data_IF_640027243566
#
_entry.id   IF_640027243566
#
_cell.length_a   1.000
_cell.length_b   1.000
_cell.length_c   1.000
_cell.angle_alpha   90.00
_cell.angle_beta   90.00
_cell.angle_gamma   90.00
#
_symmetry.space_group_name_H-M   'P 1'
#
loop_
_entity.id
_entity.type
_entity.pdbx_description
1 polymer ?
#
# COMPACT_ATOMS: atom_id res chain seq x y z
N UNK A 1 -15.41 -37.44 12.09
CA UNK A 1 -16.86 -36.81 12.37
C UNK A 1 -16.93 -35.81 13.24
N UNK A 2 -17.12 -34.48 13.05
CA UNK A 2 -17.14 -33.67 13.91
C UNK A 2 -18.86 -32.98 14.00
N UNK A 3 -19.36 -32.03 15.06
CA UNK A 3 -20.47 -31.82 15.35
C UNK A 3 -20.50 -30.61 15.41
N UNK A 4 -22.02 -29.75 15.20
CA UNK A 4 -22.45 -28.36 15.66
C UNK A 4 -23.83 -28.49 16.20
N UNK A 5 -24.26 -27.31 15.91
CA UNK A 5 -25.71 -27.76 16.26
C UNK A 5 -26.65 -27.87 15.33
N UNK A 6 -26.21 -27.91 14.20
CA UNK A 6 -26.96 -28.48 12.80
C UNK A 6 -26.87 -29.80 12.74
N UNK A 7 -26.03 -30.68 13.24
CA UNK A 7 -25.54 -31.87 13.18
C UNK A 7 -24.28 -32.36 13.04
N UNK A 8 -24.38 -33.72 12.19
CA UNK A 8 -22.69 -33.96 12.05
C UNK A 8 -21.92 -33.86 10.58
N UNK A 9 -20.58 -33.45 10.78
CA UNK A 9 -20.18 -33.34 9.24
C UNK A 9 -19.16 -33.68 9.26
N UNK A 10 -18.35 -34.41 8.11
CA UNK A 10 -17.29 -35.07 7.97
C UNK A 10 -15.91 -33.92 7.84
N UNK A 11 -14.92 -34.21 8.60
CA UNK A 11 -13.49 -33.46 8.44
C UNK A 11 -12.25 -34.09 8.23
N UNK A 12 -11.41 -33.90 6.95
CA UNK A 12 -10.50 -34.79 6.92
C UNK A 12 -9.47 -34.92 8.72
N UNK A 13 -8.99 -36.11 8.84
CA UNK A 13 -8.59 -36.03 9.96
C UNK A 13 -7.03 -35.54 10.19
N UNK A 14 -6.62 -34.48 9.10
CA UNK A 14 -5.62 -34.01 9.21
C UNK A 14 -5.15 -32.88 9.76
N UNK A 15 -6.79 -32.75 9.72
CA UNK A 15 -7.00 -30.95 9.70
C UNK A 15 -7.34 -30.27 11.39
N UNK A 16 -7.26 -29.25 11.86
CA UNK A 16 -7.74 -28.43 12.99
C UNK A 16 -8.84 -28.15 13.04
N UNK A 17 -9.50 -27.59 11.76
CA UNK A 17 -10.61 -26.48 12.03
C UNK A 17 -11.93 -27.95 12.03
N UNK A 18 -13.16 -27.77 12.56
CA UNK A 18 -14.17 -28.54 13.13
C UNK A 18 -15.28 -28.20 11.96
N UNK A 19 -16.45 -28.30 12.72
CA UNK A 19 -17.89 -28.92 11.72
C UNK A 19 -18.20 -27.31 11.07
N UNK A 20 -18.36 -26.28 11.73
CA UNK A 20 -18.31 -25.17 11.19
C UNK A 20 -17.44 -23.99 10.08
N UNK A 21 -16.22 -24.68 10.10
CA UNK A 21 -15.38 -24.17 9.05
C UNK A 21 -15.54 -25.59 7.93
N UNK A 22 -16.11 -26.89 8.00
CA UNK A 22 -16.04 -27.30 6.89
C UNK A 22 -17.50 -27.09 6.33
N UNK A 23 -18.29 -26.98 7.36
CA UNK A 23 -19.99 -26.22 6.14
C UNK A 23 -19.23 -24.90 5.18
N UNK A 24 -18.81 -24.17 5.94
CA UNK A 24 -18.39 -23.50 4.78
C UNK A 24 -17.41 -23.04 3.61
N UNK A 25 -16.66 -24.25 3.86
CA UNK A 25 -15.84 -24.80 3.13
C UNK A 25 -16.66 -25.44 1.46
N UNK A 26 -17.62 -26.16 2.33
CA UNK A 26 -18.58 -26.71 1.33
C UNK A 26 -19.65 -25.98 0.66
N UNK A 27 -20.03 -24.94 1.14
CA UNK A 27 -21.16 -23.97 1.08
C UNK A 27 -20.61 -23.10 -0.22
N UNK A 28 -19.75 -22.48 0.13
CA UNK A 28 -18.96 -21.01 -1.13
C UNK A 28 -17.87 -21.69 -1.76
N UNK A 29 -17.87 -22.25 -2.28
CA UNK A 29 -16.76 -22.66 -3.01
C UNK A 29 -16.86 -21.49 -4.56
N UNK A 30 -16.79 -20.62 -4.48
CA UNK A 30 -16.74 -19.21 -4.94
C UNK A 30 -15.10 -18.46 -5.18
N UNK A 31 -14.67 -18.40 -5.87
CA UNK A 31 -13.65 -17.87 -6.26
C UNK A 31 -12.07 -18.80 -5.99
N UNK A 32 -11.02 -18.25 -6.63
CA UNK A 32 -9.85 -18.79 -5.45
C UNK A 32 -9.54 -17.71 -4.62
N UNK A 33 -9.49 -16.51 -4.06
CA UNK A 33 -9.26 -15.97 -3.03
C UNK A 33 -9.41 -16.50 -1.74
N UNK A 34 -8.78 -16.18 -1.01
CA UNK A 34 -8.56 -17.17 0.48
C UNK A 34 -8.27 -15.87 1.36
N UNK A 35 -8.81 -16.00 2.46
CA UNK A 35 -8.42 -15.24 3.57
C UNK A 35 -7.15 -14.69 3.48
N UNK A 36 -6.51 -13.31 3.86
CA UNK A 36 -5.44 -13.29 3.63
C UNK A 36 -4.70 -13.70 4.73
N UNK A 37 -3.66 -14.13 4.88
CA UNK A 37 -2.58 -14.71 5.83
C UNK A 37 -2.47 -13.56 7.08
N UNK A 38 -2.02 -12.46 6.63
CA UNK A 38 -1.91 -11.23 7.64
C UNK A 38 -3.23 -11.09 8.12
N UNK A 39 -4.26 -11.23 7.84
CA UNK A 39 -6.01 -11.38 8.57
C UNK A 39 -5.87 -12.60 9.54
N UNK A 40 -5.46 -13.50 9.33
CA UNK A 40 -5.15 -15.03 10.27
C UNK A 40 -4.15 -14.88 10.97
N UNK A 41 -2.72 -13.84 11.06
CA UNK A 41 -1.91 -13.32 12.15
C UNK A 41 -2.86 -12.76 13.10
N UNK A 42 -3.44 -11.71 12.61
CA UNK A 42 -4.23 -10.93 13.36
C UNK A 42 -4.68 -11.00 14.28
N UNK A 43 -5.54 -12.29 13.60
CA UNK A 43 -6.67 -12.99 14.53
C UNK A 43 -5.56 -13.86 15.61
N UNK A 44 -4.59 -14.22 15.05
CA UNK A 44 -4.07 -15.06 16.05
C UNK A 44 -3.38 -14.17 17.76
N UNK A 45 -3.05 -12.21 16.97
CA UNK A 45 -3.00 -11.57 18.31
C UNK A 45 -4.41 -11.48 18.99
N UNK A 46 -5.49 -11.68 18.16
CA UNK A 46 -7.00 -11.01 18.92
C UNK A 46 -7.06 -11.76 19.85
N UNK A 47 -7.05 -13.00 19.35
CA UNK A 47 -7.31 -14.42 20.40
C UNK A 47 -6.53 -14.59 21.40
N UNK A 48 -5.50 -13.83 21.57
CA UNK A 48 -4.64 -14.43 22.44
C UNK A 48 -4.35 -13.23 23.36
N UNK A 49 -4.83 -12.00 22.75
CA UNK A 49 -5.43 -10.51 23.59
C UNK A 49 -6.69 -10.72 24.23
N UNK A 50 -7.94 -11.71 23.66
CA UNK A 50 -9.19 -11.75 24.41
C UNK A 50 -8.91 -12.53 25.17
N UNK A 51 -7.77 -13.95 25.62
CA UNK A 51 -7.37 -15.05 26.26
C UNK A 51 -7.02 -14.54 27.67
N UNK A 52 -5.79 -13.13 27.34
CA UNK A 52 -5.40 -12.70 28.35
C UNK A 52 -6.12 -11.89 29.18
N UNK A 53 -7.26 -10.87 28.86
CA UNK A 53 -8.16 -10.14 28.77
C UNK A 53 -9.27 -11.32 30.15
N UNK A 54 -9.45 -12.19 29.73
CA UNK A 54 -10.32 -13.28 30.12
C UNK A 54 -9.57 -13.69 31.25
N UNK A 55 -8.46 -13.99 31.05
CA UNK A 55 -7.94 -14.35 32.26
C UNK A 55 -7.46 -13.43 33.49
N UNK A 56 -6.60 -12.48 33.07
CA UNK A 56 -6.86 -11.04 34.14
C UNK A 56 -8.39 -10.90 34.57
N UNK A 57 -9.67 -11.25 34.01
CA UNK A 57 -10.65 -10.96 34.80
C UNK A 57 -11.16 -12.25 35.85
N UNK A 58 -10.25 -13.21 35.68
CA UNK A 58 -10.75 -14.15 36.32
C UNK A 58 -11.67 -15.03 35.76
N UNK A 59 -11.89 -15.12 34.53
CA UNK A 59 -12.97 -16.05 33.46
C UNK A 59 -12.13 -17.15 32.88
N UNK A 60 -10.90 -17.03 32.98
CA UNK A 60 -10.25 -18.40 31.75
C UNK A 60 -9.43 -18.18 33.05
N UNK A 61 -8.91 -20.14 33.43
CA UNK A 61 -8.10 -20.53 33.88
C UNK A 61 -6.49 -20.75 33.24
N UNK A 62 -5.53 -20.55 34.43
CA UNK A 62 -4.09 -20.84 33.76
C UNK A 62 -3.97 -21.65 32.82
N UNK A 63 -4.45 -22.81 32.92
CA UNK A 63 -4.42 -24.04 32.25
C UNK A 63 -4.94 -23.60 31.02
N UNK A 64 -6.11 -23.29 30.22
CA UNK A 64 -7.18 -22.98 29.51
C UNK A 64 -6.06 -21.45 28.98
N UNK A 65 -5.50 -20.74 29.06
CA UNK A 65 -4.95 -19.89 28.77
C UNK A 65 -3.65 -20.28 28.50
N UNK A 66 -2.94 -20.49 28.54
CA UNK A 66 -1.59 -21.09 28.34
C UNK A 66 -1.54 -21.87 27.07
N UNK A 67 -2.94 -22.99 26.78
CA UNK A 67 -3.11 -24.13 25.50
C UNK A 67 -3.67 -22.76 24.37
N UNK A 68 -4.61 -21.51 24.50
CA UNK A 68 -5.05 -20.85 23.92
C UNK A 68 -3.44 -19.86 23.44
N UNK A 69 -2.69 -19.52 24.15
CA UNK A 69 -1.74 -18.80 23.75
C UNK A 69 -0.49 -19.35 22.94
N UNK A 70 -0.34 -20.76 23.59
CA UNK A 70 0.48 -21.66 22.41
C UNK A 70 0.05 -21.67 21.03
N UNK A 71 -1.73 -22.01 20.78
CA UNK A 71 -1.95 -22.39 20.14
C UNK A 71 -2.08 -20.91 18.82
N UNK A 72 -2.06 -19.51 19.52
CA UNK A 72 -1.82 -18.40 18.95
C UNK A 72 -0.60 -18.01 18.30
N UNK A 73 0.16 -18.08 19.19
CA UNK A 73 1.67 -18.17 18.78
C UNK A 73 1.89 -18.91 17.59
N UNK A 74 1.44 -19.99 17.11
CA UNK A 74 1.81 -21.08 16.29
C UNK A 74 0.84 -20.34 15.11
N UNK A 75 -0.17 -20.11 15.22
CA UNK A 75 -1.03 -19.22 14.35
C UNK A 75 -0.04 -17.95 13.58
N UNK A 76 0.93 -17.53 14.84
CA UNK A 76 1.48 -16.25 14.27
C UNK A 76 2.39 -16.27 13.59
N UNK A 77 3.41 -17.56 14.00
CA UNK A 77 4.89 -18.28 13.37
C UNK A 77 4.01 -18.83 12.04
N UNK A 78 2.98 -18.95 11.16
CA UNK A 78 2.41 -19.64 10.65
C UNK A 78 2.62 -20.83 10.29
N UNK A 79 2.60 -21.66 11.04
CA UNK A 79 2.75 -23.01 11.55
C UNK A 79 1.62 -23.86 11.21
N UNK A 80 0.45 -22.98 11.11
CA UNK A 80 -0.94 -23.61 11.25
C UNK A 80 -1.73 -23.31 9.87
N UNK A 81 -0.79 -22.62 8.91
CA UNK A 81 -1.79 -22.14 7.69
C UNK A 81 -2.33 -22.76 7.21
N UNK A 82 -2.00 -24.14 6.70
CA UNK A 82 -2.94 -25.13 6.09
C UNK A 82 -4.07 -25.42 6.65
N UNK A 83 -4.36 -24.86 7.86
CA UNK A 83 -6.09 -24.98 8.86
C UNK A 83 -6.88 -24.15 7.79
N UNK A 84 -6.50 -23.14 7.47
CA UNK A 84 -7.29 -21.79 6.86
C UNK A 84 -7.69 -21.68 5.83
N UNK A 85 -9.06 -22.72 5.07
CA UNK A 85 -9.25 -22.78 3.54
C UNK A 85 -9.86 -21.74 3.22
N UNK A 86 -10.68 -20.86 4.20
CA UNK A 86 -11.52 -20.45 3.50
C UNK A 86 -12.13 -19.18 2.70
N UNK A 87 -12.61 -19.09 1.49
CA UNK A 87 -12.78 -18.27 0.58
C UNK A 87 -12.73 -17.09 1.04
N UNK A 88 -12.52 -15.92 0.37
CA UNK A 88 -13.24 -14.39 0.72
C UNK A 88 -14.81 -14.30 0.81
N UNK A 89 -15.29 -14.53 -0.16
CA UNK A 89 -16.70 -15.19 -0.55
C UNK A 89 -17.61 -16.05 0.56
N UNK A 90 -17.61 -15.65 1.58
CA UNK A 90 -18.15 -16.61 2.84
C UNK A 90 -19.34 -15.37 3.38
N UNK A 91 -19.35 -15.51 4.57
CA UNK A 91 -20.88 -14.59 5.07
C UNK A 91 -19.59 -13.26 5.04
N UNK A 92 -20.77 -12.35 5.29
CA UNK A 92 -19.82 -10.59 5.20
C UNK A 92 -19.74 -10.40 6.66
N UNK A 93 -20.35 -11.19 7.75
CA UNK A 93 -19.43 -10.68 9.09
C UNK A 93 -18.09 -11.21 9.36
N UNK A 94 -17.78 -12.14 8.50
CA UNK A 94 -16.80 -12.81 8.74
C UNK A 94 -16.87 -14.32 10.15
N UNK A 95 -18.43 -14.63 9.82
CA UNK A 95 -18.32 -15.11 11.19
C UNK A 95 -17.38 -16.78 10.73
N UNK A 96 -17.33 -17.06 9.86
CA UNK A 96 -16.97 -18.33 9.64
C UNK A 96 -15.12 -18.07 9.87
N UNK A 97 -14.37 -17.12 8.92
CA UNK A 97 -13.50 -17.04 9.63
C UNK A 97 -13.11 -17.05 11.07
N UNK A 98 -13.64 -16.54 11.89
CA UNK A 98 -13.80 -16.13 13.60
C UNK A 98 -14.03 -17.85 14.63
N UNK A 99 -15.09 -18.79 13.42
CA UNK A 99 -15.25 -19.91 14.14
C UNK A 99 -13.99 -20.69 13.50
N UNK A 100 -13.55 -20.54 12.34
CA UNK A 100 -12.01 -21.44 12.02
C UNK A 100 -11.52 -21.54 12.63
N UNK A 101 -10.62 -19.74 13.25
CA UNK A 101 -9.96 -19.63 14.67
C UNK A 101 -9.67 -20.17 16.17
N UNK A 102 -11.42 -20.31 16.37
CA UNK A 102 -11.38 -20.77 17.25
C UNK A 102 -11.73 -22.28 17.10
N UNK A 103 -12.13 -22.97 16.09
CA UNK A 103 -12.16 -24.49 15.94
C UNK A 103 -10.67 -25.09 15.74
N UNK A 104 -10.42 -24.24 15.36
CA UNK A 104 -8.68 -24.39 14.96
C UNK A 104 -7.59 -24.47 16.18
N UNK A 105 -7.36 -23.07 17.23
CA UNK A 105 -7.20 -23.28 18.38
C UNK A 105 -7.72 -24.27 19.18
N UNK A 106 -8.66 -24.51 19.89
CA UNK A 106 -9.33 -25.52 20.36
C UNK A 106 -8.85 -27.00 19.90
N UNK A 107 -8.88 -27.42 18.77
CA UNK A 107 -8.08 -28.43 18.69
C UNK A 107 -6.75 -28.57 18.68
N UNK A 108 -5.77 -27.58 18.27
CA UNK A 108 -4.43 -27.43 18.68
C UNK A 108 -4.05 -27.68 20.20
N UNK A 109 -4.75 -26.70 21.03
CA UNK A 109 -4.57 -27.28 22.45
C UNK A 109 -5.26 -28.64 23.38
N UNK A 110 -6.33 -28.87 22.69
CA UNK A 110 -6.57 -30.20 22.74
C UNK A 110 -5.53 -31.18 22.55
N UNK A 111 -5.06 -31.24 21.85
CA UNK A 111 -3.57 -32.07 20.80
C UNK A 111 -2.73 -31.99 22.22
N UNK A 112 -2.21 -30.75 22.00
CA UNK A 112 -1.17 -30.86 23.23
C UNK A 112 -1.50 -30.98 24.58
N UNK A 113 -2.61 -31.00 25.14
CA UNK A 113 -2.88 -31.48 26.58
C UNK A 113 -3.33 -33.00 26.33
N UNK A 114 -3.14 -33.57 25.59
CA UNK A 114 -3.68 -34.84 25.20
C UNK A 114 -5.25 -34.99 26.00
N UNK A 115 -6.02 -34.13 25.62
CA UNK A 115 -7.71 -34.49 26.53
C UNK A 115 -7.89 -32.58 25.87
N UNK A 116 -9.55 -33.22 26.44
CA UNK A 116 -10.98 -32.25 25.46
C UNK A 116 -10.94 -31.10 26.50
N UNK A 117 -10.16 -30.12 26.38
CA UNK A 117 -9.94 -28.84 27.69
C UNK A 117 -10.24 -27.88 27.20
N UNK A 118 -10.53 -27.13 25.68
CA UNK A 118 -10.81 -26.46 25.04
C UNK A 118 -11.83 -26.50 24.84
N UNK A 119 -13.48 -25.80 24.60
CA UNK A 119 -14.37 -25.87 23.56
C UNK A 119 -14.14 -24.32 23.04
N UNK A 120 -14.35 -24.80 21.04
CA UNK A 120 -14.23 -23.16 20.29
C UNK A 120 -15.08 -22.20 20.68
N UNK A 121 -16.50 -22.15 20.89
CA UNK A 121 -17.22 -21.10 21.46
C UNK A 121 -17.10 -20.89 23.05
N UNK A 122 -17.25 -21.81 23.82
CA UNK A 122 -16.98 -21.56 25.50
C UNK A 122 -15.80 -20.43 26.35
N UNK A 123 -14.68 -21.53 25.52
CA UNK A 123 -13.24 -20.79 26.37
C UNK A 123 -12.42 -20.22 24.73
N UNK A 124 -12.47 -20.25 23.42
CA UNK A 124 -11.70 -19.70 22.63
C UNK A 124 -12.17 -18.66 22.30
N UNK A 125 -13.93 -18.61 22.07
CA UNK A 125 -14.40 -17.43 21.95
C UNK A 125 -15.25 -16.54 22.45
N UNK A 126 -14.65 -16.82 24.28
CA UNK A 126 -15.38 -16.15 25.54
C UNK A 126 -15.49 -14.54 25.41
N UNK A 127 -16.58 -14.32 26.07
CA UNK A 127 -16.76 -12.63 26.15
C UNK A 127 -16.37 -11.94 24.14
N UNK A 128 -17.01 -13.05 23.15
CA UNK A 128 -16.75 -11.99 22.12
C UNK A 128 -17.61 -12.63 21.31
N UNK A 129 -18.00 -12.10 20.29
CA UNK A 129 -18.62 -12.12 18.91
C UNK A 129 -18.15 -11.85 17.66
N UNK A 130 -18.57 -12.81 16.35
CA UNK A 130 -17.74 -12.70 15.18
C UNK A 130 -18.12 -11.09 14.42
N UNK A 131 -19.23 -10.75 14.88
CA UNK A 131 -19.57 -8.91 15.09
C UNK A 131 -18.26 -7.98 15.42
N UNK A 132 -17.34 -8.35 16.57
CA UNK A 132 -16.77 -7.25 17.12
C UNK A 132 -15.38 -7.44 16.71
N UNK A 133 -15.46 -9.17 16.81
CA UNK A 133 -13.13 -10.16 16.37
C UNK A 133 -12.89 -9.38 14.80
N UNK A 134 -14.16 -9.53 14.39
CA UNK A 134 -13.70 -9.40 12.68
C UNK A 134 -12.92 -8.42 12.43
N UNK A 135 -13.87 -7.25 12.89
CA UNK A 135 -13.38 -5.68 12.48
C UNK A 135 -12.50 -5.27 13.02
N UNK A 136 -11.86 -5.95 14.23
CA UNK A 136 -10.94 -5.52 15.31
C UNK A 136 -9.14 -6.86 14.64
N UNK A 137 -10.07 -7.62 14.09
CA UNK A 137 -8.58 -8.56 12.96
C UNK A 137 -8.64 -7.65 12.05
N UNK A 138 -9.42 -7.54 11.52
CA UNK A 138 -9.43 -6.38 10.22
C UNK A 138 -8.40 -4.83 10.55
N UNK A 139 -8.46 -4.27 11.54
CA UNK A 139 -7.88 -3.09 11.90
C UNK A 139 -5.98 -3.55 12.43
N UNK A 140 -6.20 -4.76 12.91
CA UNK A 140 -4.52 -4.91 13.96
C UNK A 140 -4.22 -5.25 12.39
N UNK A 141 -4.62 -6.18 11.59
CA UNK A 141 -3.82 -7.02 10.16
C UNK A 141 -3.64 -5.24 9.27
N UNK A 142 -4.15 -3.85 9.34
CA UNK A 142 -4.21 -3.17 8.75
C UNK A 142 -3.10 -2.61 8.85
N UNK A 143 -2.81 -2.01 10.55
CA UNK A 143 -2.10 -1.39 11.07
C UNK A 143 -0.81 -2.50 10.66
N UNK A 144 -0.54 -3.29 11.30
CA UNK A 144 0.97 -4.54 11.49
C UNK A 144 1.16 -4.39 9.77
N UNK A 145 0.24 -4.40 8.72
CA UNK A 145 0.68 -4.95 7.67
C UNK A 145 1.42 -3.27 6.93
N UNK A 146 0.60 -2.26 7.45
CA UNK A 146 1.51 -0.67 7.21
C UNK A 146 3.01 -0.18 7.86
N UNK A 147 3.19 -1.24 8.96
CA UNK A 147 4.34 -1.03 9.79
C UNK A 147 5.45 -1.76 9.71
N UNK A 148 4.82 -2.84 8.95
CA UNK A 148 5.78 -4.24 9.00
C UNK A 148 6.41 -4.21 7.35
N UNK A 149 5.58 -3.31 6.43
CA UNK A 149 5.84 -3.33 4.89
C UNK A 149 5.80 -2.50 4.36
N UNK A 150 4.65 -1.47 4.00
CA UNK A 150 4.40 -0.70 3.60
C UNK A 150 5.41 0.92 4.11
N UNK A 151 5.33 1.08 5.35
CA UNK A 151 6.19 1.86 5.84
C UNK A 151 8.25 1.70 5.59
N UNK A 152 8.41 0.57 5.53
CA UNK A 152 10.10 0.23 5.39
C UNK A 152 10.24 0.41 3.90
N UNK A 153 9.35 0.03 3.18
CA UNK A 153 9.65 0.05 1.43
C UNK A 153 9.38 1.32 0.83
N UNK A 154 8.85 2.63 1.60
CA UNK A 154 8.71 4.14 1.27
C UNK A 154 10.16 3.93 1.23
N UNK A 155 10.60 4.42 3.11
CA UNK A 155 11.67 4.78 3.72
C UNK A 155 12.97 4.11 2.67
N UNK A 156 13.10 2.97 1.98
CA UNK A 156 13.65 2.76 1.25
C UNK A 156 14.37 3.36 -0.39
N UNK A 157 12.63 4.31 -0.23
CA UNK A 157 12.27 4.62 -1.96
C UNK A 157 12.96 6.20 -1.52
N UNK A 158 12.67 6.72 -0.12
CA UNK A 158 13.21 7.93 0.14
C UNK A 158 14.09 8.37 0.00
N UNK A 159 15.22 7.54 0.77
CA UNK A 159 16.53 7.31 0.80
C UNK A 159 17.01 7.12 -0.18
N UNK A 160 16.25 6.09 -1.46
CA UNK A 160 16.82 6.52 -2.81
C UNK A 160 17.12 7.77 -3.67
N UNK A 161 15.55 8.07 -3.49
CA UNK A 161 15.37 9.43 -3.87
C UNK A 161 16.21 10.78 -3.76
N UNK A 162 16.58 10.83 -2.38
CA UNK A 162 17.41 11.65 -1.92
C UNK A 162 18.64 11.35 -2.43
N UNK A 163 19.31 10.34 -2.39
CA UNK A 163 20.81 10.47 -2.98
C UNK A 163 20.78 10.75 -4.43
N UNK A 164 19.86 10.57 -5.41
CA UNK A 164 19.55 10.64 -6.82
C UNK A 164 19.12 12.11 -6.80
N UNK A 165 18.74 12.93 -5.91
CA UNK A 165 18.26 13.88 -6.10
C UNK A 165 19.44 15.01 -6.18
N UNK A 166 20.27 14.35 -4.99
CA UNK A 166 22.11 15.15 -4.43
C UNK A 166 22.61 14.90 -5.57
N UNK A 167 22.95 13.82 -6.17
CA UNK A 167 24.22 12.96 -7.45
C UNK A 167 23.51 13.83 -8.86
N UNK A 168 22.35 14.71 -8.34
CA UNK A 168 21.92 15.20 -9.93
C UNK A 168 21.86 16.74 -9.58
N UNK A 169 21.93 17.15 -8.45
CA UNK A 169 21.19 18.60 -8.31
C UNK A 169 21.79 19.30 -8.90
N UNK A 170 23.34 19.31 -10.15
CA UNK A 170 23.92 20.40 -10.94
C UNK A 170 23.48 20.14 -12.33
N UNK A 171 22.64 19.13 -12.77
CA UNK A 171 22.63 18.82 -13.98
C UNK A 171 21.49 19.85 -14.40
N UNK A 172 21.52 20.39 -15.24
CA UNK A 172 20.13 21.29 -15.89
C UNK A 172 19.85 20.63 -17.24
N UNK A 173 18.69 20.61 -17.34
CA UNK A 173 17.89 19.91 -18.30
C UNK A 173 17.04 20.92 -18.96
N UNK A 174 15.99 20.51 -20.23
CA UNK A 174 14.60 21.14 -20.65
C UNK A 174 13.74 20.38 -19.23
N UNK A 175 13.10 21.64 -18.88
CA UNK A 175 12.15 21.20 -18.32
C UNK A 175 10.41 20.93 -19.30
N UNK A 176 9.39 20.08 -18.89
CA UNK A 176 8.50 20.00 -19.67
C UNK A 176 6.86 20.57 -19.20
N UNK A 177 6.00 20.77 -19.99
CA UNK A 177 4.84 21.35 -19.26
C UNK A 177 4.11 20.68 -20.71
N UNK A 178 3.34 19.91 -20.13
CA UNK A 178 2.12 19.70 -21.94
C UNK A 178 2.87 18.70 -22.50
N UNK A 179 3.70 17.98 -21.68
CA UNK A 179 4.82 17.28 -22.84
C UNK A 179 5.77 18.35 -24.11
N UNK A 180 5.39 19.91 -23.77
CA UNK A 180 6.44 21.14 -24.84
C UNK A 180 7.48 21.08 -23.81
N UNK A 181 8.48 21.35 -24.41
CA UNK A 181 9.40 22.50 -23.79
C UNK A 181 9.31 23.74 -23.56
N UNK A 182 9.81 23.70 -21.43
CA UNK A 182 9.46 24.96 -20.95
C UNK A 182 10.90 25.40 -20.40
N UNK A 183 10.83 26.31 -20.16
CA UNK A 183 12.16 26.40 -19.01
C UNK A 183 12.81 25.79 -18.58
N UNK A 184 14.50 25.53 -18.40
CA UNK A 184 15.26 24.99 -18.28
C UNK A 184 14.85 24.70 -16.52
N UNK A 185 15.15 23.39 -15.83
CA UNK A 185 15.28 23.01 -14.41
C UNK A 185 16.77 22.14 -14.26
N UNK A 186 17.41 21.66 -13.22
CA UNK A 186 17.67 20.74 -12.69
C UNK A 186 17.32 19.25 -12.62
N UNK A 187 17.89 18.49 -12.79
CA UNK A 187 17.51 17.18 -12.91
C UNK A 187 17.36 17.33 -11.39
N UNK A 188 17.90 17.43 -10.44
CA UNK A 188 17.81 17.26 -9.26
C UNK A 188 16.69 17.82 -8.99
N UNK A 189 16.08 19.15 -9.11
CA UNK A 189 15.18 19.48 -9.15
C UNK A 189 13.61 18.71 -9.45
N UNK A 190 13.96 17.88 -10.77
CA UNK A 190 12.67 17.27 -10.88
C UNK A 190 12.56 15.77 -10.28
N UNK A 191 14.04 15.34 -9.72
CA UNK A 191 13.61 14.07 -8.64
C UNK A 191 13.17 14.62 -7.14
N UNK A 192 13.28 15.56 -7.06
CA UNK A 192 13.00 16.25 -5.34
C UNK A 192 11.22 16.52 -5.50
N UNK A 193 10.82 16.23 -6.73
CA UNK A 193 9.30 16.72 -7.08
C UNK A 193 8.60 14.99 -6.50
N UNK A 194 9.43 14.10 -7.09
CA UNK A 194 9.12 13.04 -6.76
C UNK A 194 9.30 12.47 -5.62
N UNK A 195 10.24 12.64 -5.10
CA UNK A 195 10.82 12.55 -3.19
C UNK A 195 9.38 13.18 -2.21
N UNK A 196 9.39 14.59 -3.21
CA UNK A 196 8.09 15.49 -2.26
C UNK A 196 6.64 14.17 -2.00
N UNK A 197 6.88 14.03 -3.39
CA UNK A 197 5.13 12.97 -3.20
C UNK A 197 5.02 11.98 -3.04
N UNK A 198 6.25 11.19 -2.59
CA UNK A 198 6.19 10.08 -1.58
C UNK A 198 6.19 10.33 -0.21
N UNK A 199 7.20 11.42 0.20
CA UNK A 199 6.46 11.73 1.75
C UNK A 199 5.53 12.35 2.23
N UNK A 200 4.67 12.84 0.99
CA UNK A 200 3.23 13.43 1.88
C UNK A 200 2.75 12.27 1.36
N UNK A 201 2.70 11.60 0.85
CA UNK A 201 1.74 10.07 0.44
C UNK A 201 2.22 8.82 1.66
N UNK A 202 3.39 9.07 2.09
CA UNK A 202 3.47 8.33 3.35
C UNK A 202 2.99 8.97 4.86
N UNK A 203 3.16 10.57 4.81
CA UNK A 203 2.51 11.37 5.90
C UNK A 203 1.14 11.14 5.54
N UNK A 204 0.09 11.33 4.86
CA UNK A 204 -1.21 11.22 4.38
C UNK A 204 -1.50 9.45 5.02
N UNK A 205 -0.77 8.65 4.89
CA UNK A 205 -1.02 7.23 5.31
C UNK A 205 -1.26 7.41 6.80
N UNK A 206 0.09 7.78 7.14
CA UNK A 206 0.34 8.11 8.79
C UNK A 206 -0.94 9.12 9.32
N UNK A 207 -1.36 10.07 9.19
CA UNK A 207 -2.26 10.39 9.07
C UNK A 207 -3.61 9.75 9.71
N UNK A 208 -3.94 8.89 8.87
CA UNK A 208 -5.44 7.90 8.60
C UNK A 208 -5.21 7.26 10.06
N UNK A 209 -3.82 7.02 10.50
CA UNK A 209 -3.66 5.85 11.61
C UNK A 209 -4.63 5.59 12.19
N UNK A 210 -4.88 7.01 12.99
CA UNK A 210 -5.75 6.71 14.72
C UNK A 210 -6.95 6.57 14.60
N UNK A 211 -7.46 6.38 13.59
CA UNK A 211 -9.07 5.80 13.59
C UNK A 211 -8.97 3.82 13.51
N UNK A 212 -7.85 3.76 13.12
CA UNK A 212 -7.62 2.33 13.10
C UNK A 212 -6.76 1.54 14.37
N UNK A 213 -6.59 2.42 15.19
CA UNK A 213 -6.06 2.19 16.36
C UNK A 213 -7.47 1.63 17.49
N UNK A 214 -8.15 1.93 16.64
CA UNK A 214 -9.95 2.37 17.83
C UNK A 214 -10.28 0.50 17.08
N UNK A 215 -10.20 -0.62 18.38
CA UNK A 215 -11.15 -1.97 18.24
C UNK A 215 -12.04 -1.75 18.74
N UNK A 216 -13.32 -2.44 17.35
CA UNK A 216 -14.72 -2.78 17.85
C UNK A 216 -14.86 -3.46 19.29
N UNK A 217 -13.49 -4.60 19.68
CA UNK A 217 -13.71 -5.28 20.16
C UNK A 217 -14.76 -5.12 21.71
N UNK A 218 -15.33 -5.73 22.47
CA UNK A 218 -16.24 -5.24 23.88
C UNK A 218 -17.74 -5.19 23.33
N UNK A 219 -17.90 -4.90 21.69
CA UNK A 219 -19.36 -4.47 21.88
C UNK A 219 -20.23 -5.40 21.26
N UNK A 220 -19.58 -6.57 21.52
CA UNK A 220 -20.31 -8.29 21.39
C UNK A 220 -21.20 -8.26 20.02
N UNK A 221 -22.28 -8.45 20.14
CA UNK A 221 -23.13 -9.03 19.52
C UNK A 221 -24.18 -7.42 18.30
N UNK A 222 -24.06 -6.87 18.81
CA UNK A 222 -24.83 -5.51 18.77
C UNK A 222 -24.26 -3.82 18.84
N UNK A 223 -22.84 -4.17 19.66
CA UNK A 223 -22.50 -2.65 20.29
C UNK A 223 -22.65 -2.36 21.92
N UNK A 224 -23.64 -3.42 22.74
CA UNK A 224 -23.94 -3.28 23.87
C UNK A 224 -23.31 -4.19 24.94
N UNK A 225 -22.23 -4.96 24.61
CA UNK A 225 -21.50 -5.65 25.29
C UNK A 225 -22.11 -6.78 25.95
N UNK A 226 -23.16 -7.37 25.46
CA UNK A 226 -23.81 -8.51 25.74
C UNK A 226 -23.19 -9.64 26.28
N UNK A 227 -22.57 -10.07 27.40
CA UNK A 227 -22.55 -11.41 28.37
C UNK A 227 -20.40 -10.98 28.24
N UNK A 228 -20.41 -9.65 28.47
CA UNK A 228 -18.85 -8.45 28.56
C UNK A 228 -18.69 -8.46 30.18
N UNK A 229 -17.86 -9.21 30.32
CA UNK A 229 -17.38 -9.00 31.68
C UNK A 229 -16.72 -7.36 31.73
N UNK A 230 -17.15 -6.35 32.31
CA UNK A 230 -17.01 -5.04 32.86
C UNK A 230 -15.51 -4.40 32.53
N UNK A 231 -14.52 -3.89 31.61
CA UNK A 231 -13.16 -3.83 31.11
C UNK A 231 -12.53 -5.14 30.48
N UNK A 232 -13.55 -5.76 29.49
CA UNK A 232 -13.00 -6.94 28.82
C UNK A 232 -12.19 -5.89 27.31
N UNK A 233 -13.44 -5.06 26.92
CA UNK A 233 -12.40 -4.02 26.08
C UNK A 233 -11.68 -3.02 25.58
N UNK A 234 -11.20 -3.15 26.83
CA UNK A 234 -10.07 -2.02 27.30
C UNK A 234 -9.18 -2.91 27.87
N UNK A 235 -8.72 -4.06 28.65
CA UNK A 235 -8.12 -5.34 28.20
C UNK A 235 -7.40 -6.18 27.78
N UNK A 236 -8.17 -6.08 26.50
CA UNK A 236 -8.22 -7.10 25.13
C UNK A 236 -7.26 -5.62 24.53
N UNK A 237 -7.88 -4.70 24.38
CA UNK A 237 -6.89 -3.80 23.57
C UNK A 237 -5.73 -3.46 23.80
N UNK A 238 -5.11 -3.08 25.27
CA UNK A 238 -4.07 -3.08 26.18
C UNK A 238 -2.79 -3.93 25.62
N UNK A 239 -3.57 -5.82 25.36
CA UNK A 239 -3.22 -6.69 25.13
C UNK A 239 -3.06 -6.92 24.09
N UNK A 240 -3.29 -6.33 23.43
CA UNK A 240 -3.29 -6.33 21.74
C UNK A 240 -1.98 -4.92 21.51
N UNK A 241 -2.13 -4.23 22.12
CA UNK A 241 -0.81 -3.41 21.94
C UNK A 241 0.26 -3.80 22.62
N UNK A 242 0.47 -4.50 23.17
CA UNK A 242 1.45 -4.98 24.34
C UNK A 242 1.64 -6.05 23.23
N UNK A 243 1.12 -6.83 22.63
CA UNK A 243 1.66 -8.31 21.23
C UNK A 243 2.37 -7.53 20.01
N UNK A 244 1.85 -6.26 20.19
CA UNK A 244 1.97 -5.87 18.56
C UNK A 244 3.17 -4.24 18.94
N UNK A 245 3.47 -3.95 20.00
CA UNK A 245 3.74 -2.60 20.02
C UNK A 245 2.95 -1.55 19.73
N UNK A 246 2.22 -1.51 19.03
CA UNK A 246 0.69 -0.29 18.48
C UNK A 246 0.02 0.04 19.32
N UNK A 247 -0.10 1.08 19.35
CA UNK A 247 -0.96 1.52 20.13
C UNK A 247 -2.41 1.66 20.23
N UNK A 248 -2.84 0.30 19.84
CA UNK A 248 -4.14 -0.18 19.73
C UNK A 248 -4.96 0.66 20.94
N UNK A 249 -6.06 0.67 20.84
CA UNK A 249 -7.32 1.25 21.80
C UNK A 249 -8.86 1.05 22.28
N UNK A 250 -9.56 0.75 22.76
CA UNK A 250 -10.61 0.23 22.76
C UNK A 250 -11.94 1.28 22.03
N UNK A 251 -12.54 0.81 21.07
CA UNK A 251 -13.32 2.35 20.84
C UNK A 251 -14.51 2.69 21.38
N UNK A 252 -14.21 3.99 21.40
CA UNK A 252 -15.20 4.90 22.33
C UNK A 252 -16.63 4.78 22.22
N UNK A 253 -17.29 4.03 21.01
CA UNK A 253 -18.52 3.88 20.54
C UNK A 253 -18.38 2.58 19.76
N UNK A 254 -18.93 1.13 20.37
CA UNK A 254 -19.13 0.14 19.80
C UNK A 254 -19.93 -0.11 18.36
N UNK A 255 -21.02 0.90 18.22
CA UNK A 255 -21.92 1.11 17.64
C UNK A 255 -21.34 1.09 16.30
N UNK A 256 -20.81 2.51 16.61
CA UNK A 256 -20.01 2.78 15.19
C UNK A 256 -18.55 1.71 15.24
N UNK A 257 -18.24 1.37 15.77
CA UNK A 257 -16.98 0.40 15.58
C UNK A 257 -17.74 -0.79 14.35
N UNK A 258 -18.76 -1.47 15.01
CA UNK A 258 -19.11 -2.97 14.37
C UNK A 258 -20.07 -2.29 13.19
N UNK A 259 -20.48 -1.12 13.00
CA UNK A 259 -21.13 -0.62 11.27
C UNK A 259 -20.52 0.19 10.81
N UNK A 260 -19.78 0.99 11.28
CA UNK A 260 -19.26 2.05 10.33
C UNK A 260 -17.43 1.14 10.14
N UNK A 261 -17.10 1.80 8.45
CA UNK A 261 -15.59 1.42 7.69
C UNK A 261 -14.78 2.32 7.31
N UNK A 262 -14.91 3.48 7.79
CA UNK A 262 -14.85 4.90 7.55
C UNK A 262 -13.21 4.95 7.59
N UNK A 263 -12.90 4.56 8.76
CA UNK A 263 -11.04 4.88 9.14
C UNK A 263 -10.68 4.11 8.30
N UNK A 264 -11.17 2.62 7.87
CA UNK A 264 -10.19 1.67 6.63
C UNK A 264 -10.80 2.22 5.58
N UNK A 265 -11.64 3.41 5.24
CA UNK A 265 -12.06 4.20 4.24
C UNK A 265 -10.95 4.91 3.88
N UNK A 266 -10.95 5.72 4.98
CA UNK A 266 -10.04 6.91 4.89
C UNK A 266 -8.63 6.48 4.34
N UNK A 267 -8.15 5.29 5.17
CA UNK A 267 -6.55 5.06 5.12
C UNK A 267 -6.29 4.45 3.74
N UNK A 268 -7.24 4.32 3.01
CA UNK A 268 -7.64 3.14 2.12
C UNK A 268 -7.54 4.00 1.24
N UNK A 269 -8.08 5.39 1.06
CA UNK A 269 -7.99 6.55 0.24
C UNK A 269 -6.56 7.05 0.07
N UNK A 270 -5.78 7.33 1.46
CA UNK A 270 -4.64 7.66 1.31
C UNK A 270 -3.29 6.33 0.83
N UNK A 271 -3.81 5.64 0.57
CA UNK A 271 -2.82 4.24 0.22
C UNK A 271 -3.21 4.97 -1.83
N UNK A 272 -4.55 4.99 -2.28
CA UNK A 272 -4.79 5.60 -3.44
C UNK A 272 -3.91 6.85 -3.85
N UNK A 273 -3.89 7.50 -2.71
CA UNK A 273 -3.35 8.84 -3.22
C UNK A 273 -2.06 9.13 -3.41
N UNK A 274 -1.10 8.07 -2.82
CA UNK A 274 0.29 7.29 -3.07
C UNK A 274 0.71 6.84 -4.35
N UNK A 275 -0.33 5.69 -4.51
CA UNK A 275 -0.64 5.18 -5.83
C UNK A 275 -0.70 5.90 -6.66
N UNK A 276 -1.28 6.72 -7.13
CA UNK A 276 -1.81 8.07 -7.88
C UNK A 276 -0.06 8.41 -8.23
N UNK A 277 0.93 9.19 -7.36
CA UNK A 277 2.01 9.84 -7.14
C UNK A 277 2.72 8.95 -7.96
N UNK A 278 3.41 6.73 -7.67
CA UNK A 278 3.58 6.57 -7.94
C UNK A 278 3.61 6.34 -9.30
N UNK A 279 2.28 6.31 -10.08
CA UNK A 279 1.69 6.08 -11.28
C UNK A 279 2.58 7.20 -12.05
N UNK A 280 2.68 8.62 -11.66
CA UNK A 280 3.42 9.73 -12.09
C UNK A 280 4.56 9.58 -12.09
N UNK A 281 5.32 8.97 -11.26
CA UNK A 281 6.53 8.99 -11.13
C UNK A 281 6.91 7.75 -12.09
N UNK A 282 6.76 6.41 -12.52
CA UNK A 282 6.85 5.56 -12.55
C UNK A 282 6.68 6.08 -14.53
N UNK A 283 5.58 7.04 -14.98
CA UNK A 283 5.47 7.46 -16.42
C UNK A 283 6.24 8.51 -16.63
N UNK A 284 7.22 8.95 -15.50
CA UNK A 284 7.86 10.56 -15.70
C UNK A 284 9.31 9.75 -15.95
N UNK A 285 9.48 8.36 -15.38
CA UNK A 285 10.89 7.92 -15.32
C UNK A 285 11.24 7.46 -16.78
N UNK A 286 9.67 6.51 -17.20
CA UNK A 286 9.39 5.58 -18.48
C UNK A 286 9.52 6.59 -19.42
N UNK A 287 8.78 8.15 -19.59
CA UNK A 287 9.22 8.82 -20.56
C UNK A 287 11.23 9.48 -20.67
N UNK A 288 11.46 9.91 -19.54
CA UNK A 288 12.57 10.38 -19.94
C UNK A 288 13.59 9.11 -20.15
N UNK A 289 13.32 8.15 -20.07
CA UNK A 289 14.48 6.77 -20.54
C UNK A 289 13.74 6.12 -21.85
N UNK A 290 12.71 6.98 -22.23
CA UNK A 290 12.62 6.04 -24.08
C UNK A 290 13.33 6.61 -24.57
N UNK A 291 13.29 5.75 -25.89
CA UNK A 291 14.13 5.19 -27.27
C UNK A 291 15.23 4.08 -27.48
N UNK A 292 16.46 3.96 -26.94
CA UNK A 292 17.41 4.90 -26.62
C UNK A 292 17.49 5.93 -28.02
N UNK A 293 17.28 5.96 -29.34
CA UNK A 293 17.41 7.01 -30.32
C UNK A 293 16.64 8.15 -30.80
N UNK A 294 15.83 7.43 -30.74
CA UNK A 294 14.30 8.02 -31.25
C UNK A 294 13.27 8.98 -30.46
N UNK A 295 13.39 8.92 -28.87
CA UNK A 295 12.88 9.17 -27.68
C UNK A 295 13.29 10.19 -27.29
N UNK A 296 13.38 10.40 -25.51
CA UNK A 296 13.48 11.52 -24.96
C UNK A 296 15.09 11.18 -24.84
N UNK A 297 15.34 9.65 -24.27
CA UNK A 297 16.43 9.34 -24.17
C UNK A 297 17.40 10.23 -22.59
N UNK A 298 17.20 10.92 -22.22
CA UNK A 298 17.48 11.60 -21.13
C UNK A 298 17.80 11.28 -19.91
N UNK A 299 17.75 10.13 -19.52
CA UNK A 299 18.02 9.10 -18.38
C UNK A 299 18.37 7.35 -19.28
N UNK A 300 19.06 6.78 -18.01
CA UNK A 300 19.65 5.49 -18.35
C UNK A 300 18.95 4.39 -16.92
N UNK A 301 18.23 3.42 -17.17
CA UNK A 301 17.66 2.41 -16.52
C UNK A 301 18.57 1.77 -16.71
N UNK A 302 18.13 0.35 -15.27
CA UNK A 302 18.84 -0.96 -15.78
C UNK A 302 17.99 -1.57 -16.31
N UNK A 303 18.94 -2.75 -17.48
CA UNK A 303 18.48 -3.43 -18.42
C UNK A 303 18.72 -4.65 -17.32
N UNK A 304 16.87 -5.21 -17.16
CA UNK A 304 16.59 -6.45 -16.35
C UNK A 304 16.65 -7.24 -16.76
N UNK A 305 16.07 -7.45 -18.02
CA UNK A 305 15.62 -8.77 -19.17
C UNK A 305 15.44 -8.39 -20.57
N UNK A 306 15.60 -9.22 -21.37
CA UNK A 306 15.29 -9.04 -22.76
C UNK A 306 13.82 -8.18 -22.77
N UNK A 307 13.84 -7.16 -23.31
CA UNK A 307 12.57 -6.46 -23.73
C UNK A 307 11.16 -7.64 -24.74
N UNK A 308 12.28 -8.33 -26.08
CA UNK A 308 11.49 -8.53 -27.01
C UNK A 308 12.09 -9.93 -27.63
N UNK A 309 11.11 -10.79 -27.95
CA UNK A 309 11.45 -11.96 -28.66
C UNK A 309 11.95 -12.01 -30.54
N UNK A 310 11.53 -10.79 -30.89
CA UNK A 310 11.93 -10.62 -32.38
C UNK A 310 12.44 -9.86 -32.60
N UNK A 311 13.01 -8.27 -31.12
CA UNK A 311 13.65 -7.46 -31.48
C UNK A 311 15.21 -7.52 -30.46
N UNK A 312 15.96 -7.95 -31.23
CA UNK A 312 17.51 -8.28 -30.68
C UNK A 312 17.85 -6.79 -30.04
N UNK A 313 18.53 -7.09 -28.90
CA UNK A 313 18.70 -5.60 -28.05
C UNK A 313 17.94 -4.64 -27.74
N UNK A 314 16.62 -5.11 -27.67
CA UNK A 314 15.20 -4.24 -27.27
C UNK A 314 15.78 -4.40 -25.83
N UNK A 315 15.13 -2.88 -25.00
CA UNK A 315 15.02 -3.24 -23.72
C UNK A 315 13.91 -2.44 -23.06
N UNK A 316 12.64 -3.08 -22.45
CA UNK A 316 11.60 -2.53 -21.93
C UNK A 316 11.58 -1.51 -20.19
N UNK A 317 10.96 -0.59 -20.20
CA UNK A 317 11.18 -0.28 -18.93
C UNK A 317 10.00 -1.11 -17.60
N UNK A 318 10.14 -2.49 -17.63
CA UNK A 318 9.64 -2.84 -17.37
C UNK A 318 8.70 -2.80 -15.90
N UNK A 319 9.75 -2.36 -14.81
CA UNK A 319 9.54 -2.12 -13.30
C UNK A 319 8.77 -0.41 -13.52
N UNK A 320 8.74 0.00 -14.31
CA UNK A 320 7.48 1.46 -14.59
C UNK A 320 6.28 1.05 -14.76
N UNK A 321 6.37 0.08 -15.68
CA UNK A 321 4.64 -0.66 -16.13
C UNK A 321 4.12 -1.63 -14.78
N UNK A 322 4.74 -2.23 -14.74
CA UNK A 322 4.46 -3.00 -13.48
C UNK A 322 4.00 -2.42 -12.22
N UNK A 323 4.79 -1.14 -12.08
CA UNK A 323 4.05 -0.29 -10.72
C UNK A 323 2.96 0.47 -11.35
N UNK A 324 3.00 0.93 -12.29
CA UNK A 324 1.65 1.56 -13.07
C UNK A 324 0.57 0.79 -12.77
N UNK A 325 0.57 -0.89 -13.50
CA UNK A 325 -0.43 -1.59 -13.09
C UNK A 325 -0.89 -1.68 -11.63
N UNK A 326 0.09 -1.87 -10.53
CA UNK A 326 0.17 -1.78 -9.00
C UNK A 326 -0.54 -0.62 -8.83
N UNK A 327 -0.70 0.69 -9.43
CA UNK A 327 -1.14 1.47 -9.40
C UNK A 327 -2.97 1.81 -9.68
N UNK A 328 -3.01 0.74 -10.49
CA UNK A 328 -4.71 0.84 -11.20
C UNK A 328 -5.61 0.00 -10.21
N UNK A 329 -4.44 -1.22 -9.86
CA UNK A 329 -5.14 -2.55 -9.05
C UNK A 329 -5.37 -1.59 -7.84
N UNK A 330 -4.52 -0.75 -6.73
CA UNK A 330 -4.99 -0.38 -5.75
C UNK A 330 -6.06 0.84 -6.17
N UNK A 331 -6.35 1.61 -7.24
CA UNK A 331 -7.18 2.41 -7.41
C UNK A 331 -8.42 1.74 -7.16
N UNK A 332 -8.75 0.49 -8.39
CA UNK A 332 -9.83 -0.28 -8.36
C UNK A 332 -10.32 -0.63 -6.74
N UNK A 333 -9.44 -1.36 -6.06
CA UNK A 333 -9.76 -1.69 -4.89
C UNK A 333 -10.38 -0.60 -4.07
N UNK A 334 -9.81 1.05 -3.71
CA UNK A 334 -10.22 1.92 -3.42
C UNK A 334 -11.91 1.66 -3.96
N UNK A 335 -12.02 1.95 -4.57
CA UNK A 335 -13.51 1.75 -5.34
C UNK A 335 -14.20 0.68 -4.57
N UNK A 336 -13.69 -0.40 -4.40
CA UNK A 336 -14.47 -1.67 -3.84
C UNK A 336 -14.77 -0.99 -2.07
N UNK A 337 -13.63 -0.45 -1.78
CA UNK A 337 -13.70 -0.08 -0.27
C UNK A 337 -14.61 0.91 -0.21
N UNK A 338 -14.72 2.07 -0.65
CA UNK A 338 -16.20 2.87 -0.84
C UNK A 338 -17.62 2.17 -0.69
N UNK A 339 -17.18 1.21 -1.82
CA UNK A 339 -18.87 0.64 -2.38
C UNK A 339 -19.38 0.02 -0.64
N UNK A 340 -18.22 -0.64 -0.15
CA UNK A 340 -18.42 -2.03 0.76
C UNK A 340 -18.63 -0.89 2.13
N UNK A 341 -18.00 0.04 2.64
CA UNK A 341 -18.33 0.73 3.30
C UNK A 341 -19.80 1.27 3.88
N UNK A 342 -19.96 1.71 2.58
CA UNK A 342 -21.74 2.54 2.29
C UNK A 342 -22.62 1.25 2.67
N UNK A 343 -22.47 -0.15 2.47
CA UNK A 343 -23.73 -0.82 2.69
C UNK A 343 -23.46 -1.45 4.39
N UNK A 344 -22.98 -0.50 5.42
CA UNK A 344 -23.42 -1.08 6.59
C UNK A 344 -25.05 -0.87 6.77
N UNK A 345 -25.69 -1.63 7.86
CA UNK A 345 -27.37 -1.70 8.04
C UNK A 345 -27.54 -1.35 9.42
N UNK A 346 -28.16 -1.02 10.02
CA UNK A 346 -28.32 -1.19 11.55
C UNK A 346 -26.95 -0.95 12.02
N UNK A 347 -27.03 -2.23 12.98
CA UNK A 347 -25.96 -2.75 14.00
C UNK A 347 -24.57 -3.21 13.36
N UNK A 348 -24.28 -3.83 11.88
CA UNK A 348 -23.45 -4.08 11.21
C UNK A 348 -23.18 -3.79 9.96
N UNK A 349 -22.17 -4.06 9.44
CA UNK A 349 -21.17 -4.15 7.89
C UNK A 349 -21.44 -5.44 8.02
N UNK A 350 -22.03 -5.97 6.58
CA UNK A 350 -21.58 -7.39 6.19
C UNK A 350 -20.47 -7.20 4.84
N UNK A 351 -19.68 -6.29 5.01
CA UNK A 351 -18.90 -6.87 3.36
C UNK A 351 -17.18 -6.76 3.89
N UNK A 352 -17.49 -7.26 5.43
CA UNK A 352 -15.95 -7.10 6.10
C UNK A 352 -15.30 -7.95 5.19
N UNK A 353 -15.05 -9.21 4.67
CA UNK A 353 -14.45 -9.95 4.11
C UNK A 353 -13.53 -9.64 2.84
N UNK A 354 -14.66 -8.98 2.30
CA UNK A 354 -13.86 -8.10 1.08
C UNK A 354 -13.15 -6.84 1.17
N UNK A 355 -13.31 -6.59 2.02
CA UNK A 355 -12.31 -5.00 2.48
C UNK A 355 -11.21 -5.60 2.81
N UNK A 356 -11.17 -6.72 3.71
CA UNK A 356 -10.45 -7.44 4.43
C UNK A 356 -8.99 -7.67 3.16
N UNK A 357 -9.92 -8.11 2.05
CA UNK A 357 -8.83 -8.68 0.84
C UNK A 357 -8.51 -7.78 0.19
N UNK A 358 -9.09 -6.60 -0.41
CA UNK A 358 -8.91 -5.49 -0.89
C UNK A 358 -7.55 -4.44 0.02
N UNK A 359 -8.13 -4.11 0.95
CA UNK A 359 -7.22 -3.54 1.81
C UNK A 359 -5.56 -4.02 1.74
N UNK A 360 -5.76 -5.21 2.70
CA UNK A 360 -4.16 -5.98 2.60
C UNK A 360 -3.51 -5.94 1.24
N UNK A 361 -4.69 -6.45 0.34
CA UNK A 361 -4.11 -6.85 -1.08
C UNK A 361 -3.29 -5.29 -1.38
N UNK A 362 -3.67 -4.40 -1.56
CA UNK A 362 -3.05 -2.99 -1.75
C UNK A 362 -1.50 -2.18 -1.00
N UNK A 363 -2.00 -2.62 0.45
CA UNK A 363 -0.52 -2.78 1.10
C UNK A 363 0.53 -3.32 0.45
N UNK A 364 -0.33 -4.86 0.66
CA UNK A 364 1.36 -5.86 -0.02
C UNK A 364 1.60 -5.02 -1.43
N UNK A 365 1.06 -4.79 -2.80
CA UNK A 365 1.28 -4.72 -3.91
C UNK A 365 1.93 -3.69 -3.97
N UNK A 366 1.36 -2.54 -2.67
CA UNK A 366 2.20 -0.81 -2.66
C UNK A 366 3.68 -1.23 -2.49
N UNK A 367 3.77 -2.14 -0.97
CA UNK A 367 5.16 -2.68 -0.37
C UNK A 367 6.11 -3.45 -1.29
N UNK A 368 5.32 -4.04 -2.18
CA UNK A 368 5.93 -5.00 -3.18
C UNK A 368 6.65 -4.29 -4.16
N UNK A 369 5.88 -3.47 -5.00
CA UNK A 369 5.89 -2.65 -6.13
C UNK A 369 7.14 -1.61 -5.93
N UNK A 370 6.57 -0.73 -4.91
CA UNK A 370 7.79 0.10 -4.85
C UNK A 370 9.27 -0.44 -4.28
N UNK A 371 8.82 -1.57 -3.58
CA UNK A 371 10.35 -2.09 -3.40
C UNK A 371 11.26 -2.81 -4.66
N UNK A 372 10.71 -3.54 -5.71
CA UNK A 372 10.99 -3.84 -6.76
C UNK A 372 11.63 -2.78 -7.72
N UNK A 373 10.09 -1.43 -7.72
CA UNK A 373 11.01 -0.70 -8.37
C UNK A 373 12.26 0.26 -7.85
N UNK A 374 12.55 0.78 -6.56
CA UNK A 374 13.42 1.08 -5.89
C UNK A 374 14.94 0.43 -6.47
N UNK A 375 14.56 -1.32 -6.22
CA UNK A 375 15.87 -1.52 -5.98
C UNK A 375 16.30 -2.36 -8.03
N UNK A 376 15.34 -1.99 -8.64
CA UNK A 376 15.06 -2.57 -9.73
C UNK A 376 15.36 -1.67 -10.84
N UNK A 377 14.86 -0.52 -10.71
CA UNK A 377 14.77 1.24 -11.30
C UNK A 377 15.86 1.98 -10.71
N UNK A 378 14.83 2.55 -9.57
CA UNK A 378 15.84 3.99 -9.34
C UNK A 378 16.90 3.41 -8.93
N UNK A 379 17.72 2.68 -8.18
CA UNK A 379 19.02 2.58 -7.49
C UNK A 379 19.84 2.63 -8.80
N UNK A 380 20.14 2.49 -9.91
CA UNK A 380 20.63 1.93 -11.06
C UNK A 380 20.24 3.01 -11.87
N UNK A 381 19.34 4.25 -11.76
CA UNK A 381 18.90 5.17 -12.60
C UNK A 381 20.07 6.40 -12.58
N UNK A 382 20.51 6.62 -14.22
CA UNK A 382 21.42 7.31 -14.64
C UNK A 382 21.38 8.59 -15.18
N UNK A 383 21.74 9.62 -14.79
CA UNK A 383 21.64 10.88 -16.07
C UNK A 383 22.45 10.31 -17.22
N UNK A 384 21.88 10.94 -18.50
CA UNK A 384 22.00 10.60 -19.93
C UNK A 384 22.57 12.60 -20.00
N UNK A 385 23.66 12.59 -19.49
CA UNK A 385 23.91 14.37 -19.41
C UNK A 385 24.15 14.86 -21.34
N UNK A 386 25.13 14.18 -21.35
CA UNK A 386 24.84 14.83 -23.39
C UNK A 386 23.52 14.84 -23.94
N UNK A 387 22.56 14.00 -23.52
CA UNK A 387 21.71 14.11 -24.46
C UNK A 387 21.06 15.49 -23.90
N UNK A 388 20.43 15.56 -22.19
CA UNK A 388 20.12 16.48 -21.69
C UNK A 388 20.71 18.03 -22.27
N UNK A 389 21.98 18.04 -22.16
CA UNK A 389 22.78 19.30 -22.06
C UNK A 389 22.23 19.59 -23.94
N UNK A 390 22.14 18.48 -24.89
CA UNK A 390 21.61 18.89 -26.67
C UNK A 390 20.34 19.39 -26.29
N UNK A 391 19.72 18.74 -25.42
CA UNK A 391 17.93 19.26 -25.60
C UNK A 391 17.92 20.74 -25.22
N UNK A 392 18.57 20.78 -24.31
CA UNK A 392 18.47 21.92 -23.73
C UNK A 392 19.37 22.94 -24.63
N UNK A 393 20.39 22.93 -25.19
CA UNK A 393 20.59 23.78 -26.40
C UNK A 393 19.75 24.22 -27.38
N UNK A 394 19.10 22.92 -27.95
CA UNK A 394 18.05 23.49 -28.83
C UNK A 394 16.41 23.51 -28.55
N UNK A 395 16.46 23.73 -27.56
CA UNK A 395 15.34 24.13 -26.87
C UNK A 395 15.10 25.71 -27.16
N UNK A 396 13.83 26.15 -28.19
CA UNK A 396 13.66 27.09 -28.13
C UNK A 396 13.27 28.10 -26.75
N UNK A 397 12.77 27.60 -25.87
CA UNK A 397 12.10 28.22 -24.66
C UNK A 397 13.94 28.98 -24.11
N UNK A 398 14.52 28.40 -24.05
CA UNK A 398 15.79 29.39 -23.26
C UNK A 398 15.84 30.87 -23.94
N UNK A 399 15.28 31.06 -25.37
CA UNK A 399 14.64 32.61 -25.48
C UNK A 399 14.73 33.11 -24.30
N UNK A 400 14.27 32.79 -23.35
CA UNK A 400 13.85 33.47 -22.30
C UNK A 400 15.00 34.25 -21.30
N UNK A 401 15.76 33.31 -21.99
CA UNK A 401 17.31 34.26 -20.97
C UNK A 401 17.62 35.85 -21.77
N UNK A 402 17.25 35.35 -22.81
CA UNK A 402 17.35 37.29 -23.67
C UNK A 402 16.02 38.30 -23.34
N UNK A 403 15.20 37.78 -22.72
CA UNK A 403 13.81 38.68 -22.74
C UNK A 403 14.10 39.97 -22.20
N UNK A 404 15.31 39.92 -21.09
CA UNK A 404 15.37 40.79 -20.19
C UNK A 404 16.31 41.76 -21.08
N UNK A 405 17.40 41.36 -21.96
CA UNK A 405 18.24 42.43 -22.87
C UNK A 405 17.59 42.68 -23.95
N UNK A 406 16.70 42.04 -24.85
CA UNK A 406 16.09 42.65 -26.30
C UNK A 406 14.45 42.86 -25.91
N UNK A 407 14.21 42.49 -24.81
CA UNK A 407 12.41 42.60 -24.59
C UNK A 407 11.72 41.50 -24.88
N UNK A 408 10.25 41.06 -24.78
CA UNK A 408 9.63 40.20 -24.95
C UNK A 408 9.58 40.05 -26.51
N UNK A 409 8.99 40.78 -27.06
CA UNK A 409 8.40 41.26 -28.38
C UNK A 409 10.12 40.42 -28.94
N UNK A 410 10.82 41.08 -29.12
CA UNK A 410 11.67 40.80 -30.04
C UNK A 410 12.49 39.06 -29.76
N UNK A 411 12.07 38.34 -28.37
CA UNK A 411 12.23 37.29 -27.91
C UNK A 411 11.71 36.62 -28.56
N UNK A 412 10.01 36.74 -28.71
CA UNK A 412 9.36 35.85 -29.69
C UNK A 412 9.65 35.96 -31.20
N UNK A 413 9.77 37.11 -31.71
CA UNK A 413 10.73 37.05 -33.02
C UNK A 413 11.71 35.90 -33.39
N UNK A 414 12.70 36.45 -32.27
CA UNK A 414 13.89 35.53 -32.34
C UNK A 414 13.54 33.57 -32.18
N UNK A 415 12.43 33.63 -31.18
CA UNK A 415 12.12 31.81 -31.38
C UNK A 415 11.11 31.48 -32.39
N UNK A 416 10.42 32.51 -32.52
CA UNK A 416 9.22 31.97 -34.52
C UNK A 416 10.02 31.94 -35.20
N UNK A 417 11.42 32.20 -35.60
CA UNK A 417 12.22 32.54 -36.87
C UNK A 417 13.07 31.48 -36.59
N UNK A 418 13.65 31.09 -35.60
CA UNK A 418 14.35 30.11 -35.11
C UNK A 418 13.25 28.77 -35.70
N UNK A 419 12.28 28.82 -35.19
CA UNK A 419 11.21 27.28 -35.31
C UNK A 419 10.97 27.65 -36.71
N UNK A 420 10.58 29.03 -37.49
CA UNK A 420 10.22 28.26 -38.76
C UNK A 420 11.43 28.14 -39.74
N UNK A 421 12.38 28.37 -40.40
CA UNK A 421 13.59 28.21 -40.29
C UNK A 421 14.56 27.11 -39.89
N UNK A 422 14.14 26.44 -39.03
CA UNK A 422 14.86 25.39 -38.20
C UNK A 422 16.48 25.28 -38.08
N UNK A 423 17.02 26.94 -37.68
CA UNK A 423 17.49 27.40 -37.19
C UNK A 423 18.07 27.62 -35.66
N UNK A 424 19.20 27.44 -34.86
CA UNK A 424 19.80 27.92 -33.93
C UNK A 424 19.02 29.44 -33.53
N UNK A 425 18.48 29.59 -32.11
CA UNK A 425 18.76 30.45 -31.44
C UNK A 425 19.66 31.82 -31.67
N UNK A 426 20.63 31.31 -31.93
CA UNK A 426 22.45 32.57 -32.45
C UNK A 426 21.59 32.62 -33.64
N UNK A 427 21.61 32.10 -34.58
CA UNK A 427 21.54 31.72 -36.19
C UNK A 427 20.63 33.24 -36.27
N UNK A 428 18.83 32.56 -35.48
CA UNK A 428 18.37 33.81 -35.38
C UNK A 428 18.28 34.77 -35.28
N UNK A 429 18.99 35.24 -33.80
CA UNK A 429 18.99 36.67 -33.55
C UNK A 429 20.15 37.40 -33.93
N UNK A 430 21.14 36.67 -34.48
CA UNK A 430 21.88 37.04 -35.41
C UNK A 430 21.19 37.87 -37.28
N UNK A 431 20.93 36.76 -37.40
CA UNK A 431 19.78 36.96 -38.90
C UNK A 431 18.77 38.51 -38.12
N UNK A 432 18.40 38.88 -37.42
CA UNK A 432 17.99 39.92 -36.98
C UNK A 432 18.04 41.28 -36.75
N UNK A 433 19.50 41.16 -36.71
CA UNK A 433 20.28 42.09 -36.21
C UNK A 433 20.37 42.60 -34.67
N UNK A 434 19.65 41.66 -33.86
CA UNK A 434 19.61 41.80 -32.34
C UNK A 434 20.30 41.57 -31.69
N UNK A 435 21.58 40.98 -31.87
CA UNK A 435 22.97 40.45 -31.73
C UNK A 435 24.20 40.14 -32.60
N UNK A 436 25.30 40.29 -32.08
CA UNK A 436 26.64 39.87 -32.77
C UNK A 436 26.65 38.67 -32.53
N UNK A 437 27.36 37.77 -33.05
CA UNK A 437 27.68 36.21 -32.58
C UNK A 437 28.29 36.34 -31.32
N UNK A 438 29.57 37.53 -30.70
CA UNK A 438 29.95 37.66 -29.45
C UNK A 438 28.87 37.73 -28.45
N UNK A 439 27.78 38.83 -28.81
CA UNK A 439 27.38 39.32 -27.68
C UNK A 439 26.37 38.39 -27.34
N UNK A 440 26.02 37.34 -28.21
CA UNK A 440 25.09 36.40 -28.07
C UNK A 440 25.60 35.67 -27.32
N UNK A 441 26.81 34.76 -27.01
CA UNK A 441 26.95 34.16 -26.67
C UNK A 441 28.01 34.67 -25.20
N UNK A 442 27.95 35.71 -24.89
CA UNK A 442 28.66 36.23 -23.82
C UNK A 442 26.94 36.95 -23.02
N UNK A 443 26.07 36.72 -23.32
CA UNK A 443 24.53 37.34 -23.27
C UNK A 443 23.49 35.39 -22.87
N UNK A 444 23.81 34.44 -23.41
CA UNK A 444 23.32 33.30 -23.43
C UNK A 444 23.94 31.75 -22.78
N UNK A 445 23.29 31.55 -21.82
CA UNK A 445 23.93 31.33 -20.73
C UNK A 445 22.33 30.15 -19.91
N UNK A 446 22.12 29.03 -21.11
CA UNK A 446 20.89 28.48 -20.37
C UNK A 446 21.00 27.52 -19.28
N UNK A 447 22.54 27.57 -19.04
CA UNK A 447 22.71 26.43 -17.42
C UNK A 447 22.56 27.54 -16.54
N UNK A 448 22.52 28.63 -16.39
CA UNK A 448 22.46 29.44 -15.15
C UNK A 448 20.63 30.11 -15.23
N UNK A 449 20.08 29.46 -16.24
CA UNK A 449 18.37 29.69 -15.61
C UNK A 449 17.53 28.73 -14.42
N UNK A 450 18.42 27.93 -13.89
CA UNK A 450 17.68 26.83 -12.86
C UNK A 450 18.05 27.05 -11.67
#
# INVERSE_FOLDING_TARGET
>A
MEHDTMGQVAVPADKLWGAQTQRSFENFPIGEEKMPADLITAFGVLKEACAAANHKLGKLDDTRYALIQSACQAIRAGELADHFPLAVWQTGSGTQTNMNCNEVIARYGNNKAGEALLHPNDHVNMSQSSNDTFPTALHIAAVTALYERLFPAIEAMLVCLERLEQENAGIVKTGRTHLQDAVPITFGQEISGWRSMVEHGRDMIRASLDGLYELALGGTAVGTGLNDPAGFGEAAAEAAAELTGLPFRTAPNKFHALTAKDALTFSHGALKALAANLMKIANDVRWLASGPRCGLGEIFIPENEPGSSIMPGKVNPTQCEALTMVAVQVMGNDTVMGIAASQGNFELNVYMPVMAYNYLQSVRLLADGITSFTQRCLKGLTANREKMADNLHRSLMTVTALTPIVGYENGAKIAKKAHKENISLKEAAVALGLFTPEDFDAAFHPEEMA
#
